data_IF_898797310125
#
_entry.id   IF_898797310125
#
_cell.length_a   1.000
_cell.length_b   1.000
_cell.length_c   1.000
_cell.angle_alpha   90.00
_cell.angle_beta   90.00
_cell.angle_gamma   90.00
#
_symmetry.space_group_name_H-M   'P 1'
#
loop_
_entity.id
_entity.type
_entity.pdbx_description
1 polymer ?
#
# COMPACT_ATOMS: atom_id res chain seq x y z
N UNK A 1 -52.91 -21.29 54.75
CA UNK A 1 -53.86 -22.32 54.32
C UNK A 1 -52.67 -22.92 53.30
N UNK A 2 -53.20 -24.41 53.38
CA UNK A 2 -52.39 -25.41 52.25
C UNK A 2 -51.10 -25.03 51.34
N UNK A 3 -50.17 -26.27 52.04
CA UNK A 3 -49.79 -27.32 51.57
C UNK A 3 -49.33 -27.42 50.31
N UNK A 4 -47.88 -27.38 49.67
CA UNK A 4 -47.16 -28.71 49.36
C UNK A 4 -45.91 -28.31 48.97
N UNK A 5 -44.93 -29.32 48.80
CA UNK A 5 -44.81 -30.68 48.90
C UNK A 5 -43.16 -31.12 49.19
N UNK A 6 -42.74 -32.57 49.16
CA UNK A 6 -41.37 -33.22 49.21
C UNK A 6 -40.15 -32.42 48.26
N UNK A 7 -38.77 -32.93 48.60
CA UNK A 7 -37.92 -33.68 48.63
C UNK A 7 -37.19 -34.18 47.32
N UNK A 8 -35.96 -34.36 47.00
CA UNK A 8 -35.58 -35.17 47.76
C UNK A 8 -33.64 -35.07 47.02
N UNK A 9 -32.77 -35.10 47.78
CA UNK A 9 -31.58 -36.07 47.36
C UNK A 9 -30.70 -35.79 46.40
N UNK A 10 -29.01 -35.72 46.34
CA UNK A 10 -28.29 -36.12 47.41
C UNK A 10 -27.07 -35.83 47.15
N UNK A 11 -25.55 -35.75 48.52
CA UNK A 11 -24.98 -35.24 48.25
C UNK A 11 -23.42 -35.88 47.69
N UNK A 12 -22.29 -35.80 47.50
CA UNK A 12 -20.97 -36.33 48.08
C UNK A 12 -20.25 -36.70 47.24
N UNK A 13 -18.96 -35.36 47.03
CA UNK A 13 -17.34 -36.15 46.86
C UNK A 13 -16.45 -35.60 47.71
N UNK A 14 -15.39 -37.16 48.37
CA UNK A 14 -14.60 -36.23 49.36
C UNK A 14 -12.99 -36.18 49.01
N UNK A 15 -12.63 -35.23 49.43
CA UNK A 15 -11.33 -35.81 49.95
C UNK A 15 -9.96 -35.57 48.92
N UNK A 16 -8.80 -35.02 49.36
CA UNK A 16 -7.43 -35.25 48.35
C UNK A 16 -6.68 -36.22 48.15
N UNK A 17 -6.01 -36.94 47.44
CA UNK A 17 -4.61 -37.48 47.64
C UNK A 17 -3.66 -37.38 46.78
N UNK A 18 -2.57 -37.01 46.92
CA UNK A 18 -1.73 -36.72 45.56
C UNK A 18 -0.36 -38.37 45.82
N UNK A 19 -0.31 -39.43 44.74
CA UNK A 19 0.64 -40.25 44.92
C UNK A 19 1.45 -40.06 43.34
N UNK A 20 2.73 -39.84 43.52
CA UNK A 20 3.49 -40.06 41.96
C UNK A 20 3.45 -41.97 41.49
N UNK A 21 3.73 -42.27 40.47
CA UNK A 21 3.69 -43.47 40.06
C UNK A 21 5.07 -43.51 38.61
N UNK A 22 6.08 -44.10 39.01
CA UNK A 22 7.28 -43.92 37.89
C UNK A 22 7.27 -45.23 36.83
N UNK A 23 7.41 -45.01 35.68
CA UNK A 23 8.07 -45.88 34.83
C UNK A 23 9.54 -45.79 33.77
N UNK A 24 10.42 -46.03 33.94
CA UNK A 24 11.57 -46.86 33.25
C UNK A 24 11.68 -45.72 31.44
N UNK A 25 13.01 -45.45 31.68
CA UNK A 25 13.74 -45.15 30.60
C UNK A 25 13.88 -45.97 29.31
N UNK A 26 13.24 -45.91 28.46
CA UNK A 26 14.07 -46.97 26.94
C UNK A 26 12.98 -46.10 25.62
N UNK A 27 13.43 -45.05 25.27
CA UNK A 27 13.29 -44.43 23.90
C UNK A 27 14.46 -43.25 23.75
N UNK A 28 15.15 -43.09 22.62
CA UNK A 28 16.22 -42.20 22.11
C UNK A 28 15.43 -41.05 21.28
N UNK A 29 14.89 -40.21 22.42
CA UNK A 29 14.59 -38.80 21.88
C UNK A 29 15.52 -38.24 20.95
N UNK A 30 15.16 -38.34 19.76
CA UNK A 30 15.61 -36.96 18.89
C UNK A 30 15.07 -35.71 19.24
N UNK A 31 16.26 -35.14 19.84
CA UNK A 31 15.52 -33.44 20.09
C UNK A 31 14.79 -32.73 19.64
N UNK A 32 12.87 -32.33 19.55
CA UNK A 32 12.42 -31.58 18.84
C UNK A 32 13.09 -30.57 18.26
N UNK A 33 13.14 -30.35 16.78
CA UNK A 33 13.78 -29.02 16.67
C UNK A 33 13.30 -27.93 17.10
N UNK A 34 13.95 -26.92 17.54
CA UNK A 34 13.27 -25.54 17.69
C UNK A 34 12.95 -24.63 16.72
N UNK A 35 11.68 -24.77 16.76
CA UNK A 35 11.01 -23.73 16.15
C UNK A 35 11.32 -22.27 16.15
N UNK A 36 11.86 -21.88 14.94
CA UNK A 36 12.24 -20.39 15.21
C UNK A 36 10.59 -19.91 14.72
N UNK A 37 10.30 -19.33 16.27
CA UNK A 37 9.02 -18.47 16.20
C UNK A 37 9.53 -16.83 15.51
N UNK A 38 9.59 -16.56 14.27
CA UNK A 38 10.03 -15.08 13.90
C UNK A 38 8.74 -14.45 14.07
N UNK A 39 7.79 -14.29 15.42
CA UNK A 39 6.96 -13.21 15.16
C UNK A 39 7.83 -12.55 15.74
N UNK A 40 8.72 -11.93 16.13
CA UNK A 40 9.35 -10.91 17.00
C UNK A 40 10.22 -10.54 16.64
N UNK A 41 11.00 -10.64 15.57
CA UNK A 41 11.83 -9.82 14.70
C UNK A 41 11.85 -8.45 14.97
N UNK A 42 11.15 -7.29 15.21
CA UNK A 42 11.17 -6.32 14.83
C UNK A 42 10.38 -5.69 16.45
N UNK A 43 10.33 -6.55 17.68
CA UNK A 43 10.11 -6.02 18.62
C UNK A 43 11.07 -6.00 19.63
N UNK A 44 12.22 -6.42 19.22
CA UNK A 44 13.51 -6.83 20.01
C UNK A 44 14.87 -5.65 19.52
N UNK A 45 14.43 -5.53 17.95
CA UNK A 45 14.88 -3.69 17.70
C UNK A 45 14.60 -2.50 18.18
N UNK A 46 13.49 -2.40 18.61
CA UNK A 46 12.36 -1.12 19.01
C UNK A 46 12.93 -0.82 20.54
N UNK A 47 14.08 -1.74 21.24
CA UNK A 47 14.66 -1.30 22.78
C UNK A 47 15.91 -1.15 22.73
N UNK A 48 16.36 -0.25 22.29
CA UNK A 48 17.68 0.62 22.32
C UNK A 48 18.07 1.93 22.81
N UNK A 49 17.80 2.24 24.05
CA UNK A 49 17.52 3.55 25.04
C UNK A 49 18.98 3.70 25.06
N UNK A 50 19.63 4.40 23.59
CA UNK A 50 20.92 5.16 23.68
C UNK A 50 20.36 6.39 22.81
N UNK A 51 20.02 7.16 23.85
CA UNK A 51 19.94 9.09 23.51
C UNK A 51 21.31 9.40 22.95
N UNK A 52 21.05 10.90 22.63
CA UNK A 52 21.59 11.92 22.11
C UNK A 52 22.16 11.79 20.76
N UNK A 53 21.67 12.74 19.75
CA UNK A 53 22.13 13.06 18.47
C UNK A 53 21.66 12.49 17.19
N UNK A 54 20.67 11.35 17.51
CA UNK A 54 19.98 10.99 16.28
C UNK A 54 18.64 11.44 16.39
N UNK A 55 17.80 12.46 15.23
CA UNK A 55 16.55 12.62 15.08
C UNK A 55 15.86 11.45 14.95
N UNK A 56 15.60 10.71 16.24
CA UNK A 56 14.54 9.81 15.30
C UNK A 56 13.53 9.72 14.69
N UNK A 57 13.60 9.64 13.41
CA UNK A 57 12.62 9.69 12.26
C UNK A 57 11.76 8.38 12.57
N UNK A 58 10.69 8.43 11.96
CA UNK A 58 9.52 6.85 12.09
C UNK A 58 10.13 6.24 11.52
N UNK A 59 10.83 5.09 11.81
CA UNK A 59 10.88 3.78 11.29
C UNK A 59 12.21 4.17 10.59
N UNK A 60 13.35 4.89 10.88
CA UNK A 60 14.67 5.01 10.78
C UNK A 60 15.50 4.21 9.94
N UNK A 61 16.02 2.77 10.79
CA UNK A 61 16.41 2.15 10.71
C UNK A 61 16.26 1.13 8.80
N UNK A 62 14.86 1.01 9.04
CA UNK A 62 14.65 0.01 7.80
C UNK A 62 14.41 0.95 6.13
N UNK A 63 14.92 2.13 6.79
CA UNK A 63 14.82 3.45 5.84
C UNK A 63 16.57 3.91 6.19
N UNK A 64 17.63 3.02 6.49
CA UNK A 64 18.53 3.60 6.38
C UNK A 64 18.85 4.75 6.92
N UNK A 65 18.20 4.87 8.19
CA UNK A 65 18.34 6.91 8.31
C UNK A 65 18.25 8.00 7.31
N UNK A 66 17.57 7.36 6.32
CA UNK A 66 17.98 8.52 4.98
C UNK A 66 16.13 9.19 5.31
N UNK A 67 16.51 10.66 5.72
CA UNK A 67 15.85 11.56 5.62
C UNK A 67 15.72 12.40 4.47
N UNK A 68 14.83 12.77 3.78
CA UNK A 68 15.03 13.93 2.96
C UNK A 68 13.49 14.14 1.92
N UNK A 69 12.84 15.59 2.12
CA UNK A 69 12.23 16.30 1.50
C UNK A 69 12.13 16.12 -0.19
N UNK A 70 13.35 16.03 -0.64
CA UNK A 70 13.25 16.38 -1.78
C UNK A 70 12.95 15.27 -3.01
N UNK A 71 12.96 14.02 -2.66
CA UNK A 71 12.07 13.31 -3.13
C UNK A 71 11.12 12.33 -2.61
N UNK A 72 10.46 11.38 -3.42
CA UNK A 72 9.10 10.58 -2.75
C UNK A 72 9.68 9.50 -2.96
N UNK A 73 10.72 8.92 -3.38
CA UNK A 73 11.51 7.58 -3.04
C UNK A 73 13.04 7.92 -3.67
N UNK A 74 13.85 8.29 -2.18
CA UNK A 74 14.98 8.41 -2.44
C UNK A 74 16.13 7.13 -1.87
N UNK A 75 15.32 6.35 -1.79
CA UNK A 75 16.11 4.96 -1.07
C UNK A 75 16.47 3.77 -2.04
N UNK A 76 15.70 3.92 -3.20
CA UNK A 76 15.52 3.24 -4.31
C UNK A 76 16.28 1.73 -4.17
N UNK A 77 15.41 1.36 -3.17
CA UNK A 77 15.21 -0.44 -2.72
C UNK A 77 14.49 -0.88 -3.65
N UNK A 78 15.39 -1.77 -4.53
CA UNK A 78 14.77 -2.98 -5.54
C UNK A 78 14.14 -3.58 -4.70
N UNK A 79 12.28 -4.06 -4.95
CA UNK A 79 11.72 -5.23 -4.58
C UNK A 79 12.46 -6.59 -4.44
N UNK A 80 13.39 -6.63 -5.04
CA UNK A 80 14.02 -8.42 -4.92
C UNK A 80 14.78 -8.06 -4.25
N UNK A 81 15.44 -6.90 -3.24
CA UNK A 81 16.22 -7.17 -2.01
C UNK A 81 15.57 -6.63 -0.57
N UNK A 82 14.05 -6.84 -0.89
CA UNK A 82 12.89 -6.82 0.34
C UNK A 82 13.07 -7.86 0.93
N UNK A 83 13.00 -7.72 2.47
CA UNK A 83 12.25 -9.18 2.84
C UNK A 83 11.27 -9.67 2.41
N UNK A 84 11.09 -11.09 2.19
CA UNK A 84 10.26 -11.99 1.22
C UNK A 84 8.55 -11.80 2.35
N UNK A 85 8.94 -11.38 3.27
CA UNK A 85 7.14 -11.28 3.47
C UNK A 85 7.43 -10.18 4.95
N UNK A 86 6.62 -9.38 5.59
CA UNK A 86 6.51 -8.25 6.78
C UNK A 86 5.19 -8.11 6.79
N UNK A 87 5.25 -7.85 8.07
CA UNK A 87 3.37 -7.70 8.80
C UNK A 87 3.48 -6.40 8.95
N UNK A 88 2.58 -5.59 8.58
CA UNK A 88 2.53 -4.17 9.19
C UNK A 88 1.20 -3.96 10.07
N UNK A 89 1.21 -3.18 11.31
CA UNK A 89 0.02 -2.83 12.03
C UNK A 89 -0.74 -1.72 11.38
N UNK A 90 -2.00 -1.57 11.33
CA UNK A 90 -3.09 -1.24 10.48
C UNK A 90 -3.72 -0.57 11.79
N UNK A 91 -3.98 -1.70 12.79
CA UNK A 91 -5.11 -1.20 14.04
C UNK A 91 -5.10 0.05 14.43
N UNK A 92 -4.15 1.02 13.92
CA UNK A 92 -4.55 2.68 14.24
C UNK A 92 -4.86 3.61 12.87
N UNK A 93 -5.06 2.31 11.82
CA UNK A 93 -5.57 3.17 10.45
C UNK A 93 -6.71 4.41 10.75
N UNK A 94 -6.80 5.47 9.91
CA UNK A 94 -7.73 6.11 10.09
C UNK A 94 -8.22 6.38 8.44
N UNK A 95 -8.90 6.52 7.76
CA UNK A 95 -9.07 6.92 6.23
C UNK A 95 -9.21 8.33 6.08
N UNK A 96 -8.42 8.46 5.00
CA UNK A 96 -7.80 9.73 4.47
C UNK A 96 -8.77 10.60 3.70
N UNK A 97 -10.06 9.93 3.54
CA UNK A 97 -11.39 10.64 2.77
C UNK A 97 -12.41 9.00 2.73
N UNK A 98 -13.02 9.59 3.07
CA UNK A 98 -14.60 8.26 2.79
C UNK A 98 -15.14 8.93 0.96
N UNK A 99 -14.98 7.58 0.16
CA UNK A 99 -15.81 8.34 -1.15
C UNK A 99 -15.54 7.24 -1.94
N UNK A 100 -16.32 6.62 -3.05
CA UNK A 100 -16.14 6.03 -3.84
C UNK A 100 -15.07 6.23 -4.78
N UNK A 101 -14.46 5.33 -5.91
CA UNK A 101 -13.15 5.13 -6.52
C UNK A 101 -13.50 5.64 -8.07
N UNK A 102 -12.51 6.63 -8.03
CA UNK A 102 -12.81 7.56 -9.74
C UNK A 102 -11.54 6.92 -10.62
N UNK A 103 -10.50 6.78 -9.75
CA UNK A 103 -9.12 5.79 -10.41
C UNK A 103 -8.88 4.76 -9.86
N UNK A 104 -8.54 3.33 -10.51
CA UNK A 104 -7.99 2.33 -10.02
C UNK A 104 -6.14 2.57 -9.70
N UNK A 105 -5.69 2.32 -9.03
CA UNK A 105 -4.17 1.78 -8.92
C UNK A 105 -3.91 0.53 -10.27
N UNK A 106 -3.10 1.47 -10.93
CA UNK A 106 -3.18 0.00 -12.52
C UNK A 106 -2.55 0.83 -13.64
N UNK A 107 -2.08 -0.13 -14.59
CA UNK A 107 -1.57 0.60 -16.52
C UNK A 107 -2.77 1.55 -16.60
N UNK A 108 -2.39 2.71 -17.38
CA UNK A 108 -3.02 3.74 -17.62
C UNK A 108 -2.28 3.55 -19.24
N UNK A 109 -3.56 3.67 -20.27
CA UNK A 109 -2.75 4.41 -21.58
C UNK A 109 -1.04 4.54 -21.81
N UNK A 110 -0.54 5.02 -20.99
CA UNK A 110 0.91 5.49 -21.30
C UNK A 110 1.75 5.76 -19.99
N UNK A 111 1.42 5.30 -18.84
CA UNK A 111 1.83 6.03 -17.19
C UNK A 111 1.29 4.60 -16.74
N UNK A 112 2.12 4.40 -15.36
CA UNK A 112 1.59 3.80 -14.26
C UNK A 112 0.84 4.98 -13.34
N UNK A 113 -0.14 3.82 -12.60
CA UNK A 113 -1.05 4.81 -11.68
C UNK A 113 -0.72 3.64 -10.18
N UNK A 114 0.16 4.59 -9.74
CA UNK A 114 0.78 3.71 -8.28
C UNK A 114 -0.09 4.78 -7.23
N UNK A 115 -1.46 5.31 -7.18
CA UNK A 115 -2.06 5.42 -5.97
C UNK A 115 -3.66 5.18 -6.42
N UNK A 116 -4.58 5.25 -5.76
CA UNK A 116 -6.07 5.41 -6.17
C UNK A 116 -6.31 6.50 -6.01
N UNK A 117 -7.53 7.02 -6.88
CA UNK A 117 -7.99 8.49 -6.92
C UNK A 117 -9.20 8.41 -6.55
N UNK A 118 -9.65 8.85 -5.12
CA UNK A 118 -11.08 8.70 -4.48
C UNK A 118 -11.75 9.98 -4.40
N UNK A 119 -13.06 9.57 -4.61
CA UNK A 119 -13.87 10.79 -5.16
C UNK A 119 -14.16 11.35 -3.88
N UNK A 120 -13.40 13.27 -4.18
CA UNK A 120 -13.63 13.95 -2.93
C UNK A 120 -14.28 15.68 -3.74
N UNK A 121 -14.68 16.40 -2.96
CA UNK A 121 -15.28 17.87 -3.44
C UNK A 121 -13.75 18.80 -2.86
N UNK A 122 -13.42 20.37 -3.89
CA UNK A 122 -12.24 21.23 -3.84
C UNK A 122 -12.76 21.63 -2.40
N UNK A 123 -12.15 21.37 -1.13
CA UNK A 123 -11.98 22.05 0.51
C UNK A 123 -12.93 20.85 1.40
N UNK A 124 -12.89 19.83 0.85
CA UNK A 124 -13.09 18.60 1.40
C UNK A 124 -11.80 18.38 2.52
N UNK A 125 -12.22 18.10 4.00
CA UNK A 125 -10.97 17.45 4.98
C UNK A 125 -10.30 16.28 4.36
N UNK A 126 -9.03 16.39 4.37
CA UNK A 126 -7.90 15.27 3.96
C UNK A 126 -7.35 14.85 5.35
N UNK A 127 -7.02 13.66 5.83
CA UNK A 127 -6.70 13.33 7.14
C UNK A 127 -5.51 12.38 7.10
N UNK A 128 -4.33 12.28 7.91
CA UNK A 128 -3.42 11.32 8.12
C UNK A 128 -4.01 10.23 8.30
N UNK A 129 -3.57 9.04 7.70
CA UNK A 129 -3.88 7.83 7.66
C UNK A 129 -3.47 6.92 9.30
N UNK A 130 -2.02 7.26 9.61
CA UNK A 130 -1.59 7.11 10.58
C UNK A 130 -0.61 7.96 11.20
N UNK A 131 -0.67 8.20 12.63
CA UNK A 131 0.35 8.79 13.12
C UNK A 131 2.08 8.79 12.38
N UNK A 132 3.03 9.72 12.82
CA UNK A 132 4.04 9.77 11.91
C UNK A 132 4.64 11.32 12.01
N UNK A 133 5.54 11.61 10.87
CA UNK A 133 6.07 12.85 10.54
C UNK A 133 6.22 13.20 8.94
N UNK A 134 5.95 14.44 8.40
CA UNK A 134 5.55 14.70 7.47
C UNK A 134 7.39 15.25 7.09
N UNK A 135 7.28 14.33 5.93
CA UNK A 135 8.49 14.25 5.46
C UNK A 135 8.68 15.26 3.55
N UNK A 136 7.54 15.23 3.52
CA UNK A 136 7.62 16.06 2.26
C UNK A 136 5.93 17.20 2.31
N UNK A 137 6.10 18.24 1.93
CA UNK A 137 5.34 19.37 1.42
C UNK A 137 5.51 20.27 0.06
N UNK A 138 4.88 20.08 -1.08
CA UNK A 138 5.50 20.49 -1.80
C UNK A 138 4.40 20.57 -2.97
N UNK A 139 5.07 21.42 -4.66
CA UNK A 139 4.00 21.74 -5.49
C UNK A 139 4.62 20.99 -6.50
N UNK A 140 4.24 19.93 -7.37
CA UNK A 140 4.57 19.45 -8.87
C UNK A 140 3.29 19.57 -9.33
N UNK A 141 3.42 20.75 -10.54
CA UNK A 141 2.77 21.69 -11.33
C UNK A 141 2.39 20.19 -12.61
N UNK A 142 3.05 18.88 -12.56
CA UNK A 142 3.10 18.48 -13.84
C UNK A 142 2.83 16.82 -13.46
N UNK A 143 3.01 17.20 -12.03
CA UNK A 143 1.93 15.13 -11.22
C UNK A 143 1.13 15.81 -10.40
N UNK A 144 2.13 15.84 -9.49
CA UNK A 144 1.07 15.73 -7.83
C UNK A 144 0.23 16.51 -7.50
N UNK A 145 0.59 17.90 -8.13
CA UNK A 145 0.21 19.18 -7.69
C UNK A 145 0.37 19.52 -6.29
N UNK A 146 -0.20 20.22 -5.51
CA UNK A 146 0.17 19.98 -3.67
C UNK A 146 0.12 18.93 -3.11
N UNK A 147 1.44 18.51 -2.75
CA UNK A 147 1.00 17.06 -1.85
C UNK A 147 1.73 17.18 -0.71
N UNK A 148 1.88 16.60 0.52
CA UNK A 148 1.69 15.86 1.41
C UNK A 148 2.24 14.53 1.19
N UNK A 149 3.89 14.18 1.65
CA UNK A 149 4.39 12.50 2.40
C UNK A 149 4.18 12.36 3.66
N UNK A 150 4.10 11.79 4.55
CA UNK A 150 4.24 11.34 5.78
C UNK A 150 5.03 9.92 5.68
N UNK A 151 5.75 9.92 6.79
CA UNK A 151 6.58 8.38 6.97
C UNK A 151 6.21 8.01 8.93
N UNK A 152 5.63 7.01 8.93
CA UNK A 152 5.08 6.18 10.08
C UNK A 152 5.60 5.26 10.48
N UNK A 153 5.37 4.87 12.02
CA UNK A 153 6.47 4.09 12.87
C UNK A 153 5.89 2.75 12.34
N UNK A 154 5.21 2.44 11.46
CA UNK A 154 4.53 1.11 10.56
C UNK A 154 5.42 0.64 10.14
N UNK A 155 6.54 1.75 9.36
CA UNK A 155 6.87 1.53 8.56
C UNK A 155 6.33 1.83 6.99
N UNK A 156 5.59 2.47 6.89
CA UNK A 156 4.70 2.97 5.75
C UNK A 156 5.38 4.12 5.26
N UNK A 157 4.88 5.09 4.30
CA UNK A 157 4.90 6.36 3.96
C UNK A 157 3.98 6.59 3.00
N UNK A 158 2.97 7.50 3.35
CA UNK A 158 1.73 7.70 2.79
C UNK A 158 1.89 9.38 2.01
N UNK A 159 1.27 9.30 0.72
CA UNK A 159 1.06 10.26 -0.56
C UNK A 159 -0.74 10.68 -0.48
N UNK A 160 -0.44 12.27 -0.29
CA UNK A 160 -1.47 12.83 -0.67
C UNK A 160 -2.01 13.60 -1.30
N UNK A 161 -2.49 14.14 -2.27
CA UNK A 161 -1.76 14.71 -3.78
C UNK A 161 -3.05 14.76 -4.25
N UNK A 162 -3.20 16.20 -5.27
CA UNK A 162 -3.67 16.88 -5.71
C UNK A 162 -4.39 17.90 -4.87
N UNK A 163 -4.06 17.94 -3.72
CA UNK A 163 -4.70 18.54 -2.72
C UNK A 163 -4.96 20.42 -2.96
N UNK A 164 -5.96 20.87 -2.37
CA UNK A 164 -6.42 22.68 -2.74
C UNK A 164 -5.36 23.81 -1.62
N UNK A 165 -5.20 22.66 -0.25
CA UNK A 165 -4.33 23.42 0.18
C UNK A 165 -3.86 22.29 1.19
N UNK A 166 -1.83 22.59 1.32
CA UNK A 166 -1.56 22.07 2.86
C UNK A 166 -2.10 22.38 3.65
N UNK A 167 -1.79 22.27 4.87
CA UNK A 167 -2.30 22.40 6.44
C UNK A 167 -1.11 22.22 7.26
N UNK A 168 0.02 21.49 7.30
CA UNK A 168 1.02 20.95 7.88
C UNK A 168 2.31 21.61 7.57
N UNK A 169 2.82 21.51 8.60
CA UNK A 169 4.81 21.93 7.87
C UNK A 169 5.48 20.71 7.38
N UNK A 170 6.49 21.08 6.87
CA UNK A 170 7.50 19.93 6.91
C UNK A 170 7.99 19.53 8.40
N UNK A 171 8.52 18.28 8.62
CA UNK A 171 9.21 17.72 10.12
C UNK A 171 8.35 18.18 11.13
N UNK A 172 6.71 18.11 10.76
CA UNK A 172 5.48 18.19 11.63
C UNK A 172 5.29 16.73 12.02
N UNK A 173 5.11 16.41 13.39
CA UNK A 173 4.90 15.25 13.87
C UNK A 173 3.05 15.39 13.90
N UNK A 174 2.34 14.35 13.28
CA UNK A 174 0.94 14.41 13.08
C UNK A 174 0.56 13.16 13.86
N UNK A 175 -0.61 13.27 14.16
CA UNK A 175 -1.93 11.62 14.81
C UNK A 175 -2.09 11.26 13.55
N UNK A 176 -2.89 9.83 13.97
CA UNK A 176 -3.85 8.93 13.07
C UNK A 176 -4.98 10.17 12.89
N UNK A 177 -5.47 10.76 11.68
CA UNK A 177 -6.88 11.40 11.82
C UNK A 177 -6.59 12.77 11.95
N UNK A 178 -5.51 13.17 12.05
CA UNK A 178 -5.23 14.95 11.81
C UNK A 178 -5.54 15.56 10.56
N UNK A 179 -5.89 16.45 10.75
CA UNK A 179 -6.48 17.21 9.10
C UNK A 179 -4.79 17.87 9.24
N UNK A 180 -4.26 17.14 7.69
CA UNK A 180 -3.07 17.79 7.15
C UNK A 180 -3.29 18.49 5.95
N UNK A 181 -4.68 18.40 5.32
CA UNK A 181 -5.09 19.54 4.29
C UNK A 181 -6.24 19.55 3.48
N UNK A 182 -6.74 20.19 2.28
CA UNK A 182 -7.96 20.10 2.01
C UNK A 182 -8.36 19.68 0.05
N UNK A 183 -8.69 18.58 0.33
CA UNK A 183 -8.72 18.13 -1.21
C UNK A 183 -9.31 19.07 -2.53
N UNK A 184 -8.71 18.77 -3.23
CA UNK A 184 -8.75 19.51 -4.70
C UNK A 184 -8.42 19.03 -5.84
N UNK A 185 -7.74 20.09 -6.84
CA UNK A 185 -7.67 19.42 -8.42
C UNK A 185 -6.47 20.27 -8.88
N UNK A 186 -5.46 20.09 -8.24
CA UNK A 186 -4.31 20.74 -8.49
C UNK A 186 -3.16 19.94 -9.03
N UNK A 187 -1.99 20.46 -9.78
CA UNK A 187 -0.96 19.47 -11.10
C UNK A 187 -1.60 19.06 -11.81
N UNK A 188 -1.46 17.73 -11.98
CA UNK A 188 -2.44 16.84 -13.24
C UNK A 188 -3.22 16.09 -12.70
N UNK A 189 -4.26 16.88 -12.55
CA UNK A 189 -6.04 16.06 -12.19
C UNK A 189 -6.28 16.48 -13.54
N UNK A 190 -7.79 15.80 -13.34
CA UNK A 190 -8.49 15.92 -14.58
C UNK A 190 -9.90 16.76 -13.82
N UNK A 191 -10.48 16.48 -12.59
CA UNK A 191 -11.58 16.90 -11.69
C UNK A 191 -10.92 16.68 -10.29
N UNK A 192 -11.94 16.81 -9.59
CA UNK A 192 -11.98 17.23 -7.89
C UNK A 192 -11.87 15.65 -7.49
N UNK A 193 -10.57 15.37 -6.66
CA UNK A 193 -9.88 13.98 -6.23
C UNK A 193 -9.28 14.03 -5.25
N UNK A 194 -8.69 13.09 -4.39
CA UNK A 194 -7.65 12.57 -3.55
C UNK A 194 -7.21 11.78 -4.30
N UNK A 195 -5.75 11.96 -4.76
CA UNK A 195 -4.78 11.00 -5.23
C UNK A 195 -4.01 10.49 -4.13
N UNK A 196 -4.06 9.57 -3.35
CA UNK A 196 -3.77 8.35 -2.41
C UNK A 196 -2.70 7.00 -2.64
N UNK A 197 -1.48 6.94 -1.95
CA UNK A 197 -0.66 5.99 -2.07
C UNK A 197 -0.39 5.82 -1.31
N UNK A 198 -0.03 4.47 -1.06
CA UNK A 198 0.92 4.14 0.06
C UNK A 198 1.62 3.46 -0.27
N UNK A 199 3.18 3.37 0.56
CA UNK A 199 4.55 2.80 -0.01
C UNK A 199 4.87 2.12 0.88
N UNK A 200 5.67 1.25 0.70
CA UNK A 200 6.76 0.59 1.73
C UNK A 200 7.72 0.51 1.31
N UNK A 201 9.05 1.18 2.18
CA UNK A 201 10.72 1.16 1.40
C UNK A 201 10.85 2.19 -0.09
N UNK A 202 9.51 3.32 0.00
CA UNK A 202 9.56 3.90 -1.48
C UNK A 202 8.93 2.79 -2.34
N UNK A 203 8.30 1.71 -2.22
CA UNK A 203 7.65 1.09 -3.26
C UNK A 203 6.55 1.34 -3.31
N UNK A 204 5.55 1.60 -4.07
CA UNK A 204 4.13 1.58 -3.85
C UNK A 204 3.47 0.25 -3.89
N UNK A 205 2.14 0.42 -3.24
CA UNK A 205 1.37 -0.68 -2.92
C UNK A 205 -0.26 -0.47 -3.51
N UNK A 206 -1.21 -1.34 -3.68
CA UNK A 206 -2.41 -1.22 -4.25
C UNK A 206 -3.30 -0.77 -3.12
N UNK A 207 -3.58 0.41 -2.83
CA UNK A 207 -4.33 0.71 -1.18
C UNK A 207 -5.68 0.43 -1.35
N UNK A 208 -6.68 0.06 -2.78
CA UNK A 208 -7.23 -1.03 -2.58
C UNK A 208 -7.30 -2.51 -2.25
N UNK A 209 -6.15 -2.86 -1.53
CA UNK A 209 -5.83 -4.03 -1.43
C UNK A 209 -6.01 -4.01 0.26
N UNK A 210 -6.07 -3.04 1.08
CA UNK A 210 -6.09 -2.42 2.09
C UNK A 210 -7.26 -1.88 3.00
N UNK A 211 -8.04 -1.26 2.22
CA UNK A 211 -8.78 -0.10 2.88
C UNK A 211 -10.19 -0.32 1.61
N UNK A 212 -11.34 -0.31 2.62
CA UNK A 212 -12.43 -0.14 1.86
C UNK A 212 -13.05 1.24 2.01
N UNK A 213 -12.30 2.11 0.74
CA UNK A 213 -12.63 3.45 0.93
C UNK A 213 -14.45 4.05 1.21
N UNK A 214 -15.16 3.34 0.69
CA UNK A 214 -16.41 3.12 0.67
C UNK A 214 -17.48 2.93 2.40
N UNK A 215 -16.56 2.41 3.16
CA UNK A 215 -16.97 1.73 4.47
C UNK A 215 -15.99 3.01 5.09
N UNK A 216 -15.06 3.53 4.70
CA UNK A 216 -13.85 4.36 5.39
C UNK A 216 -13.00 3.40 6.07
N UNK A 217 -12.83 2.35 5.99
CA UNK A 217 -12.33 0.91 7.11
C UNK A 217 -11.09 0.49 6.41
N UNK A 218 -10.26 -0.22 7.18
CA UNK A 218 -9.64 -1.27 6.27
C UNK A 218 -10.21 -2.59 6.70
N UNK A 219 -9.65 -3.42 5.62
CA UNK A 219 -9.89 -5.32 5.54
C UNK A 219 -9.90 -5.82 6.99
N UNK A 220 -8.57 -5.76 7.37
CA UNK A 220 -7.82 -5.86 7.73
C UNK A 220 -6.88 -5.21 9.01
N UNK A 221 -6.96 -5.64 10.19
CA UNK A 221 -5.83 -4.47 11.42
C UNK A 221 -4.24 -4.89 11.47
N UNK A 222 -3.91 -6.05 10.48
CA UNK A 222 -2.68 -6.59 9.81
C UNK A 222 -2.26 -6.72 8.33
N UNK A 223 -1.41 -6.20 7.77
CA UNK A 223 -1.67 -6.68 6.44
C UNK A 223 -0.15 -7.18 6.59
N UNK A 224 -0.36 -8.62 5.61
CA UNK A 224 1.06 -9.09 5.40
C UNK A 224 1.90 -8.63 3.73
N UNK A 225 2.80 -7.94 3.47
CA UNK A 225 3.36 -7.36 2.44
C UNK A 225 4.03 -8.79 2.06
N UNK A 226 3.94 -8.68 1.04
CA UNK A 226 4.47 -10.26 0.34
C UNK A 226 5.11 -9.30 -1.27
N UNK A 227 6.37 -9.89 -1.42
CA UNK A 227 6.97 -9.35 -3.34
C UNK A 227 6.13 -9.62 -4.20
N UNK A 228 5.07 -10.80 -4.07
CA UNK A 228 4.63 -11.06 -5.12
C UNK A 228 3.15 -10.73 -5.78
N UNK A 229 2.54 -9.79 -3.56
CA UNK A 229 1.03 -9.89 -4.11
C UNK A 229 1.13 -8.47 -3.83
N UNK A 230 2.18 -7.62 -2.75
CA UNK A 230 1.81 -6.13 -2.68
C UNK A 230 3.00 -5.42 -3.69
N UNK A 231 3.73 -6.14 -4.33
CA UNK A 231 4.64 -5.82 -5.60
C UNK A 231 4.28 -6.28 -7.00
N UNK A 232 3.24 -6.89 -7.28
CA UNK A 232 2.88 -7.44 -8.47
C UNK A 232 2.95 -6.96 -9.53
N UNK A 233 2.97 -5.08 -9.61
CA UNK A 233 2.61 -4.65 -10.85
C UNK A 233 4.07 -3.97 -11.32
N UNK A 234 4.89 -4.65 -10.54
CA UNK A 234 6.39 -4.18 -11.32
C UNK A 234 6.67 -5.25 -12.52
N UNK A 235 5.47 -6.33 -13.21
CA UNK A 235 5.73 -7.00 -14.09
C UNK A 235 5.29 -6.34 -15.04
N UNK A 236 4.11 -5.48 -14.83
CA UNK A 236 3.38 -4.61 -15.91
C UNK A 236 4.21 -3.70 -15.98
N UNK A 237 4.78 -2.77 -15.13
CA UNK A 237 5.53 -1.63 -15.01
C UNK A 237 6.90 -2.06 -16.54
N UNK A 238 7.71 -3.35 -15.90
CA UNK A 238 8.88 -3.54 -16.50
C UNK A 238 8.11 -3.76 -18.42
N UNK A 239 6.78 -4.76 -18.20
CA UNK A 239 6.35 -4.81 -19.39
C UNK A 239 5.95 -3.31 -20.73
N UNK A 240 5.51 -2.46 -19.78
CA UNK A 240 5.17 -1.08 -19.84
C UNK A 240 6.34 -0.28 -20.63
N UNK A 241 7.81 -0.38 -19.83
CA UNK A 241 8.48 0.16 -20.01
C UNK A 241 9.25 -0.32 -21.68
N UNK A 242 9.13 -1.47 -21.45
CA UNK A 242 9.50 -2.44 -23.10
C UNK A 242 8.79 -2.15 -23.98
N UNK A 243 7.43 -1.43 -23.74
CA UNK A 243 6.44 -1.43 -24.76
C UNK A 243 6.88 0.26 -26.04
N UNK A 244 6.95 -0.61 -27.31
CA UNK A 244 7.26 0.76 -28.41
C UNK A 244 6.11 1.37 -29.22
N UNK A 245 5.75 2.32 -28.75
CA UNK A 245 4.45 3.10 -29.53
C UNK A 245 5.47 4.11 -31.04
N UNK A 246 4.10 3.78 -31.72
CA UNK A 246 4.36 4.26 -32.95
C UNK A 246 3.61 5.60 -33.38
N UNK A 247 3.63 6.79 -34.00
CA UNK A 247 2.61 7.67 -33.73
C UNK A 247 2.49 7.87 -35.54
N UNK A 248 0.82 7.80 -35.46
CA UNK A 248 0.12 7.73 -37.18
C UNK A 248 0.31 9.08 -37.58
N UNK A 249 0.92 8.42 -39.33
CA UNK A 249 0.91 9.73 -39.74
C UNK A 249 -0.18 9.52 -41.44
N UNK A 250 -0.22 10.73 -41.74
CA UNK A 250 -1.30 11.00 -42.60
C UNK A 250 -1.32 9.64 -43.54
N UNK A 251 -2.38 9.16 -44.14
CA UNK A 251 -2.12 8.01 -45.05
C UNK A 251 -1.99 6.52 -44.30
N UNK A 252 -1.49 6.52 -43.10
CA UNK A 252 -1.11 5.02 -42.66
C UNK A 252 -2.72 4.17 -42.22
N UNK A 253 -2.45 3.62 -42.95
CA UNK A 253 -3.68 2.23 -42.25
C UNK A 253 -2.12 0.74 -41.19
N UNK A 254 -3.47 -0.04 -40.93
CA UNK A 254 -2.99 -1.20 -39.81
C UNK A 254 -2.44 -1.75 -40.45
N UNK A 255 -2.16 -2.01 -41.92
CA UNK A 255 -0.83 -3.10 -42.78
C UNK A 255 0.35 -2.44 -43.10
N UNK A 256 0.51 -1.04 -43.11
CA UNK A 256 1.82 -0.29 -43.71
C UNK A 256 2.41 0.38 -41.90
N UNK A 257 1.34 0.08 -40.88
CA UNK A 257 1.94 0.56 -39.45
C UNK A 257 2.71 -1.16 -39.41
N UNK A 258 1.68 -1.92 -39.13
CA UNK A 258 2.66 -3.58 -39.14
C UNK A 258 3.38 -3.54 -39.53
N UNK A 259 3.74 -3.90 -41.50
CA UNK A 259 4.93 -3.66 -41.72
C UNK A 259 6.13 -2.90 -41.38
N UNK A 260 5.90 -1.56 -41.16
CA UNK A 260 6.97 -0.88 -41.02
C UNK A 260 7.46 -1.17 -39.27
N UNK A 261 6.84 -1.65 -38.43
CA UNK A 261 7.19 -2.22 -37.06
C UNK A 261 8.10 -3.82 -36.81
N UNK A 262 7.66 -4.27 -38.40
CA UNK A 262 7.97 -5.67 -37.85
C UNK A 262 6.83 -6.51 -37.21
N UNK A 263 5.86 -6.23 -37.48
CA UNK A 263 4.43 -7.25 -36.68
C UNK A 263 3.52 -7.12 -37.57
N UNK A 264 2.33 -7.97 -37.42
CA UNK A 264 0.99 -7.85 -38.03
C UNK A 264 -0.08 -7.79 -37.20
N UNK A 265 -1.27 -7.52 -38.83
CA UNK A 265 -2.29 -6.44 -38.59
C UNK A 265 -3.12 -7.30 -37.02
N UNK A 266 -3.35 -8.40 -36.91
CA UNK A 266 -3.30 -9.67 -35.38
C UNK A 266 -3.14 -8.95 -34.97
N UNK A 267 -1.54 -8.83 -34.78
CA UNK A 267 -0.62 -8.92 -33.16
C UNK A 267 -0.97 -6.89 -33.20
N UNK A 268 -0.94 -6.34 -33.63
CA UNK A 268 -1.04 -4.63 -33.37
C UNK A 268 -2.43 -4.69 -33.72
N UNK A 269 -3.77 -4.91 -33.74
CA UNK A 269 -4.92 -5.32 -33.40
C UNK A 269 -4.96 -5.90 -31.56
N UNK A 270 -4.36 -6.75 -31.24
CA UNK A 270 -4.41 -7.68 -30.07
C UNK A 270 -4.06 -6.42 -28.91
N UNK A 271 -2.52 -5.71 -29.57
CA UNK A 271 -2.17 -5.04 -28.71
C UNK A 271 -2.99 -3.82 -27.77
N UNK A 272 -3.75 -3.44 -28.75
CA UNK A 272 -4.10 -2.20 -28.66
C UNK A 272 -6.19 -2.17 -28.68
N UNK A 273 -6.22 -3.31 -28.07
CA UNK A 273 -8.09 -3.86 -28.60
C UNK A 273 -8.59 -3.22 -28.90
N UNK A 274 -8.16 -2.79 -30.61
CA UNK A 274 -9.22 -2.66 -31.61
C UNK A 274 -9.30 -3.58 -32.63
N UNK A 275 -10.22 -3.39 -33.18
CA UNK A 275 -10.52 -4.29 -34.42
C UNK A 275 -10.21 -4.05 -36.01
N UNK A 276 -10.02 -5.18 -36.90
CA UNK A 276 -9.38 -4.24 -38.32
C UNK A 276 -9.98 -3.34 -38.67
N UNK A 277 -11.03 -3.55 -38.62
CA UNK A 277 -11.38 -2.31 -39.30
C UNK A 277 -11.73 -0.60 -38.35
N UNK A 278 -10.98 -1.01 -37.21
CA UNK A 278 -10.70 0.87 -36.62
C UNK A 278 -10.56 1.60 -37.14
N UNK A 279 -11.25 2.96 -37.59
CA UNK A 279 -10.84 3.82 -38.08
C UNK A 279 -9.85 4.57 -37.27
N UNK A 280 -7.99 5.02 -37.94
CA UNK A 280 -7.15 5.65 -37.15
C UNK A 280 -6.69 6.65 -37.80
N UNK A 281 -6.83 7.61 -36.55
CA UNK A 281 -6.49 8.89 -36.49
C UNK A 281 -5.08 9.50 -36.46
N UNK A 282 -4.44 10.27 -37.22
CA UNK A 282 -3.55 10.94 -37.12
C UNK A 282 -3.36 11.32 -36.43
N UNK A 283 -1.80 11.45 -35.87
CA UNK A 283 -0.87 12.20 -34.50
C UNK A 283 -1.46 10.76 -33.57
N UNK A 284 -2.35 10.06 -33.47
CA UNK A 284 -2.77 8.91 -32.44
C UNK A 284 -1.35 8.06 -32.65
N UNK A 285 -1.00 7.69 -30.93
CA UNK A 285 -0.18 6.69 -30.53
C UNK A 285 -1.10 5.37 -30.65
N UNK A 286 -0.18 4.44 -31.29
CA UNK A 286 -0.35 3.11 -31.23
C UNK A 286 0.71 1.96 -30.80
N UNK A 287 0.38 1.01 -29.72
CA UNK A 287 1.67 0.30 -29.40
C UNK A 287 1.56 -1.07 -30.37
N UNK A 288 2.96 -1.26 -30.76
CA UNK A 288 3.30 -1.85 -31.75
C UNK A 288 4.28 -3.03 -31.13
N UNK A 289 4.89 -2.61 -30.29
CA UNK A 289 5.09 -3.96 -29.42
C UNK A 289 5.39 -3.68 -28.20
#
# INVERSE_FOLDING_TARGET
>A
MTCCYKQLLAALTFGLITVSATANDKDKKIPPFPGIDTTSVYRELLIDETDDLMENHPAGDIYNNIWTSTRLNPYKIPVDSLPDSVRIDLSKFVVPVTGYITSRFGPRRYRYHYGTDIKLQTGDSVLSSFSGKVRITDYDRHGYGHYVVIRHDNGLETVYAHLSKVLVALDQTVEAGELIGLGGNTGRSTGSHLHYEIRFLGNAMNPEKIIDFEKGMPFMHEYLITKNESFYYQKEVKAMAAAKYYKIRNGDNLSRIAARNGTSVRALCRLNGISPKKVLRVGQRIRVR
#
